data_IF_757598991751
#
_entry.id   IF_757598991751
#
_cell.length_a   1.000
_cell.length_b   1.000
_cell.length_c   1.000
_cell.angle_alpha   90.00
_cell.angle_beta   90.00
_cell.angle_gamma   90.00
#
_symmetry.space_group_name_H-M   'P 1'
#
loop_
_entity.id
_entity.type
_entity.pdbx_description
1 polymer ?
#
# COMPACT_ATOMS: atom_id res chain seq x y z
N UNK A 1 -16.32 8.28 15.35
CA UNK A 1 -15.01 7.93 15.11
C UNK A 1 -15.18 6.27 14.39
N UNK A 2 -15.16 5.64 13.02
CA UNK A 2 -15.47 4.80 12.86
C UNK A 2 -14.46 3.31 13.11
N UNK A 3 -14.68 2.49 13.44
CA UNK A 3 -13.95 1.39 13.45
C UNK A 3 -12.67 1.11 12.17
N UNK A 4 -13.46 1.53 11.21
CA UNK A 4 -12.24 1.95 10.04
C UNK A 4 -11.03 2.71 10.24
N UNK A 5 -11.58 3.57 10.66
CA UNK A 5 -10.57 5.06 11.09
C UNK A 5 -9.81 4.97 12.44
N UNK A 6 -10.20 4.10 13.18
CA UNK A 6 -9.34 3.41 13.97
C UNK A 6 -8.34 3.11 13.91
N UNK A 7 -8.72 1.60 12.96
CA UNK A 7 -7.84 0.80 12.37
C UNK A 7 -6.61 1.49 11.69
N UNK A 8 -7.14 1.98 10.86
CA UNK A 8 -6.14 2.82 9.82
C UNK A 8 -5.20 3.75 11.04
N UNK A 9 -5.80 4.81 12.09
CA UNK A 9 -4.86 4.83 12.80
C UNK A 9 -3.81 4.24 13.63
N UNK A 10 -4.65 3.15 14.10
CA UNK A 10 -3.34 1.77 14.51
C UNK A 10 -2.06 1.53 13.45
N UNK A 11 -2.49 1.38 12.58
CA UNK A 11 -1.71 1.10 11.27
C UNK A 11 -0.51 2.68 11.28
N UNK A 12 -1.18 3.18 11.02
CA UNK A 12 -0.11 4.73 11.02
C UNK A 12 0.66 4.70 12.45
N UNK A 13 0.22 4.82 13.26
CA UNK A 13 1.14 4.83 14.66
C UNK A 13 1.92 3.67 14.96
N UNK A 14 1.81 2.35 14.44
CA UNK A 14 2.26 1.03 14.27
C UNK A 14 2.08 0.30 15.70
N UNK A 15 0.78 0.45 16.13
CA UNK A 15 0.11 -0.01 16.95
C UNK A 15 -0.13 -1.59 16.72
N UNK A 16 0.37 -2.34 16.28
CA UNK A 16 0.32 -3.83 15.61
C UNK A 16 -0.49 -4.42 16.55
N UNK A 17 -0.60 -4.27 17.90
CA UNK A 17 -1.73 -5.07 18.90
C UNK A 17 -2.99 -4.43 19.28
N UNK A 18 -3.14 -3.12 18.38
CA UNK A 18 -4.62 -2.86 18.74
C UNK A 18 -4.94 -3.17 17.15
N UNK A 19 -4.42 -3.04 15.80
CA UNK A 19 -4.56 -3.21 14.84
C UNK A 19 -4.87 -4.95 14.66
N UNK A 20 -4.56 -5.90 15.45
CA UNK A 20 -4.75 -7.45 16.01
C UNK A 20 -6.25 -7.11 16.76
N UNK A 21 -6.32 -6.47 17.90
CA UNK A 21 -7.90 -6.57 18.34
C UNK A 21 -8.83 -6.06 18.03
N UNK A 22 -8.43 -4.97 16.41
CA UNK A 22 -9.44 -4.39 15.85
C UNK A 22 -9.92 -5.43 14.70
N UNK A 23 -8.75 -6.26 14.28
CA UNK A 23 -9.43 -7.15 13.86
C UNK A 23 -10.06 -8.37 13.69
N UNK A 24 -9.73 -8.66 15.56
CA UNK A 24 -10.40 -9.78 16.00
C UNK A 24 -11.73 -9.16 16.67
N UNK A 25 -11.87 -8.32 16.78
CA UNK A 25 -13.18 -7.45 17.33
C UNK A 25 -14.27 -7.03 15.77
N UNK A 26 -14.13 -7.92 14.60
CA UNK A 26 -14.68 -7.99 13.52
C UNK A 26 -14.26 -6.76 12.55
N UNK A 27 -13.57 -5.68 12.48
CA UNK A 27 -13.17 -5.07 11.49
C UNK A 27 -12.84 -5.59 10.15
N UNK A 28 -14.19 -5.31 9.37
CA UNK A 28 -13.70 -5.78 7.83
C UNK A 28 -12.09 -5.18 7.83
N UNK A 29 -11.08 -5.77 7.43
CA UNK A 29 -9.86 -5.77 6.66
C UNK A 29 -10.04 -4.85 5.02
N UNK A 30 -10.89 -4.95 4.96
CA UNK A 30 -11.14 -4.62 3.60
C UNK A 30 -12.40 -3.61 2.89
N UNK A 31 -12.67 -2.98 4.06
CA UNK A 31 -13.10 -2.13 4.95
C UNK A 31 -12.77 -0.25 4.24
N UNK A 32 -13.35 0.38 3.66
CA UNK A 32 -12.66 1.34 2.94
C UNK A 32 -13.08 2.76 3.86
N UNK A 33 -12.17 3.69 4.50
CA UNK A 33 -13.06 5.13 5.24
C UNK A 33 -13.82 6.35 3.84
N UNK A 34 -14.28 7.07 4.55
CA UNK A 34 -14.56 8.00 3.73
C UNK A 34 -14.01 8.86 2.55
N UNK A 35 -12.59 8.86 2.37
CA UNK A 35 -11.82 8.52 1.75
C UNK A 35 -11.29 7.75 0.58
N UNK A 36 -11.92 6.66 0.69
CA UNK A 36 -11.90 5.41 -0.04
C UNK A 36 -10.00 4.58 0.31
N UNK A 37 -9.70 5.04 1.10
CA UNK A 37 -8.60 4.23 1.27
C UNK A 37 -9.31 3.30 2.53
N UNK A 38 -8.27 2.02 1.73
CA UNK A 38 -8.19 0.38 2.86
C UNK A 38 -6.94 0.43 3.81
N UNK A 39 -7.18 -0.52 5.01
CA UNK A 39 -6.33 -0.61 5.55
C UNK A 39 -5.07 -1.15 5.31
N UNK A 40 -5.06 -1.60 4.04
CA UNK A 40 -4.15 -2.56 3.47
C UNK A 40 -3.28 -1.29 2.60
N UNK A 41 -3.96 0.05 1.94
CA UNK A 41 -3.20 1.16 1.20
C UNK A 41 -2.66 1.88 2.52
N UNK A 42 -3.34 1.76 3.69
CA UNK A 42 -2.31 2.63 4.72
C UNK A 42 -1.11 1.67 5.36
N UNK A 43 -1.21 0.70 5.44
CA UNK A 43 0.17 -0.65 5.79
C UNK A 43 1.14 -0.41 4.82
N UNK A 44 0.46 -0.51 3.66
CA UNK A 44 1.56 -0.13 2.34
C UNK A 44 2.10 1.13 2.46
N UNK A 45 1.58 2.17 2.93
CA UNK A 45 2.21 3.63 3.21
C UNK A 45 2.68 4.05 3.95
N UNK A 46 2.64 3.07 5.40
CA UNK A 46 3.77 3.43 6.61
C UNK A 46 4.50 2.43 6.58
N UNK A 47 4.84 1.47 5.59
CA UNK A 47 5.78 0.75 4.78
C UNK A 47 5.45 -0.78 5.91
N UNK A 48 4.65 -0.70 6.66
CA UNK A 48 4.35 -1.75 7.50
C UNK A 48 4.37 -3.18 7.33
N UNK A 49 5.26 -4.01 6.94
CA UNK A 49 5.15 -5.49 6.60
C UNK A 49 4.33 -6.18 8.27
N UNK A 50 4.32 -5.96 9.35
CA UNK A 50 3.40 -6.47 10.40
C UNK A 50 1.92 -6.64 9.80
N UNK A 51 1.36 -5.22 9.85
CA UNK A 51 0.24 -4.62 9.19
C UNK A 51 -0.23 -5.70 8.36
N UNK A 52 0.59 -5.47 7.07
CA UNK A 52 0.21 -6.01 6.10
C UNK A 52 -0.06 -7.74 5.83
N UNK A 53 0.81 -8.33 6.65
CA UNK A 53 0.91 -9.74 7.13
C UNK A 53 -0.16 -10.24 8.04
N UNK A 54 -0.78 -9.34 8.92
CA UNK A 54 -1.85 -8.91 9.94
C UNK A 54 -3.41 -8.99 9.06
N UNK A 55 -3.35 -7.79 8.25
CA UNK A 55 -4.73 -7.66 7.58
C UNK A 55 -4.68 -9.00 6.32
N UNK A 56 -3.76 -9.92 5.86
CA UNK A 56 -3.67 -10.71 4.77
C UNK A 56 -4.29 -11.36 5.67
N UNK A 57 -4.15 -11.56 6.99
CA UNK A 57 -4.58 -13.37 8.06
C UNK A 57 -6.02 -12.97 7.95
N UNK A 58 -6.34 -11.87 7.93
CA UNK A 58 -7.73 -11.57 7.91
C UNK A 58 -8.29 -11.43 6.93
N UNK A 59 -8.20 -11.58 6.16
CA UNK A 59 -8.72 -11.76 4.72
C UNK A 59 -8.62 -10.51 3.50
N UNK A 60 -7.67 -9.66 3.63
CA UNK A 60 -7.68 -8.32 3.15
C UNK A 60 -7.34 -8.88 1.58
N UNK A 61 -7.65 -7.87 0.59
CA UNK A 61 -7.68 -8.56 -0.77
C UNK A 61 -6.30 -7.32 -1.18
N UNK A 62 -5.23 -8.04 -1.63
CA UNK A 62 -4.01 -7.35 -2.48
C UNK A 62 -5.03 -6.56 -3.90
N UNK A 63 -5.05 -7.65 -4.60
CA UNK A 63 -5.41 -7.05 -5.49
C UNK A 63 -7.01 -5.77 -5.48
N UNK A 64 -7.43 -5.96 -5.33
CA UNK A 64 -8.41 -5.22 -4.85
C UNK A 64 -8.07 -3.49 -5.56
N UNK A 65 -9.08 -3.25 -6.80
CA UNK A 65 -9.26 -1.91 -6.57
C UNK A 65 -9.63 -1.29 -6.13
N UNK A 66 -9.70 0.04 -5.34
CA UNK A 66 -10.19 0.68 -4.20
C UNK A 66 -10.83 2.37 -4.92
N UNK A 67 -10.72 3.34 -4.47
CA UNK A 67 -10.92 4.75 -4.93
C UNK A 67 -10.52 4.99 -6.43
N UNK A 68 -10.97 5.31 -7.28
CA UNK A 68 -10.37 5.90 -8.46
C UNK A 68 -9.46 4.90 -9.20
N UNK A 69 -9.87 3.69 -8.92
CA UNK A 69 -8.86 2.28 -9.25
C UNK A 69 -7.57 1.69 -8.35
N UNK A 70 -7.32 2.70 -8.03
CA UNK A 70 -6.18 2.52 -6.79
C UNK A 70 -6.47 1.49 -6.45
N UNK A 71 -4.73 0.85 -6.48
CA UNK A 71 -4.54 -0.28 -6.06
C UNK A 71 -3.26 -0.26 -4.37
N UNK A 72 -3.25 -1.10 -3.47
CA UNK A 72 -2.20 -1.08 -2.77
C UNK A 72 -1.26 -0.86 -3.09
N UNK A 73 -0.70 -1.37 -4.20
CA UNK A 73 0.30 -1.28 -4.87
C UNK A 73 0.64 0.07 -5.44
N UNK A 74 -0.12 0.72 -5.73
CA UNK A 74 -0.47 2.42 -6.91
C UNK A 74 0.06 3.28 -5.40
N UNK A 75 -0.51 2.85 -4.11
CA UNK A 75 -0.56 3.97 -3.13
C UNK A 75 0.62 3.85 -2.76
N UNK A 76 2.03 2.70 -2.45
CA UNK A 76 2.37 2.35 -2.24
C UNK A 76 3.99 2.74 -2.48
N UNK A 77 3.83 2.73 -4.30
CA UNK A 77 4.76 3.71 -5.38
C UNK A 77 4.57 5.03 -4.94
N UNK A 78 3.65 5.64 -5.18
CA UNK A 78 3.30 6.58 -5.17
C UNK A 78 4.00 7.79 -4.12
N UNK A 79 3.63 7.06 -2.65
CA UNK A 79 4.22 7.56 -1.30
C UNK A 79 5.52 6.76 -0.81
N UNK A 80 6.38 6.01 -1.70
CA UNK A 80 7.39 5.78 -1.42
C UNK A 80 8.44 6.74 -1.54
N UNK A 81 7.81 7.24 -3.06
CA UNK A 81 8.96 8.10 -3.95
C UNK A 81 8.58 9.46 -3.11
N UNK A 82 7.31 9.94 -3.07
CA UNK A 82 6.73 11.37 -2.38
C UNK A 82 7.04 11.45 -0.91
N UNK A 83 7.36 10.13 0.07
CA UNK A 83 7.99 10.62 1.44
C UNK A 83 9.47 10.61 1.48
N UNK A 84 9.97 9.95 -0.18
CA UNK A 84 11.36 10.09 -0.37
C UNK A 84 12.03 11.85 -0.85
N UNK A 85 11.39 12.36 -2.05
CA UNK A 85 11.10 13.80 -2.17
C UNK A 85 11.18 14.50 -1.02
N UNK A 86 9.99 14.44 -0.02
CA UNK A 86 9.40 15.14 0.91
C UNK A 86 10.47 15.14 1.95
N UNK A 87 11.45 14.08 2.21
CA UNK A 87 12.72 14.32 3.32
C UNK A 87 13.90 14.56 2.73
N UNK A 88 14.01 14.72 1.29
CA UNK A 88 15.24 15.78 0.59
C UNK A 88 16.04 14.42 0.29
N UNK A 89 15.63 12.97 0.00
CA UNK A 89 16.21 11.60 -0.16
C UNK A 89 16.78 11.87 -1.63
N UNK A 90 17.76 10.76 -2.09
CA UNK A 90 17.78 10.59 -3.17
C UNK A 90 17.01 9.43 -4.06
N UNK A 91 16.41 9.72 -4.67
CA UNK A 91 15.53 8.34 -5.93
C UNK A 91 16.26 6.72 -6.01
N UNK A 92 17.26 6.95 -5.15
CA UNK A 92 17.67 5.23 -4.72
C UNK A 92 17.71 5.11 -3.13
N UNK A 93 16.92 5.87 -2.18
CA UNK A 93 16.87 5.02 -0.89
C UNK A 93 15.18 4.57 -0.26
N UNK A 94 14.71 4.86 -1.41
CA UNK A 94 13.20 4.44 -1.11
C UNK A 94 12.85 3.50 -0.76
N UNK A 95 12.10 3.00 0.50
CA UNK A 95 11.63 2.50 0.85
C UNK A 95 10.11 1.11 0.20
N UNK A 96 11.01 -0.23 -0.40
CA UNK A 96 10.68 -0.94 -1.55
C UNK A 96 9.86 -1.96 -0.59
N UNK A 97 9.96 -2.18 0.82
CA UNK A 97 9.76 -3.15 1.22
C UNK A 97 7.95 -3.52 1.51
N UNK A 98 7.32 -2.66 1.44
CA UNK A 98 5.70 -3.04 1.10
C UNK A 98 5.50 -3.35 -0.72
N UNK A 99 6.39 -2.67 -1.47
CA UNK A 99 6.07 -3.03 -2.76
C UNK A 99 6.45 -4.84 -3.28
N UNK A 100 7.56 -4.86 -2.61
CA UNK A 100 7.96 -6.20 -3.09
C UNK A 100 7.40 -7.29 -1.80
N UNK A 101 6.54 -6.92 -0.70
CA UNK A 101 5.89 -7.68 -0.32
C UNK A 101 4.06 -7.62 -0.92
N UNK A 102 3.50 -6.53 -1.32
CA UNK A 102 2.55 -6.73 -2.92
C UNK A 102 2.95 -7.15 -3.78
N UNK A 103 4.48 -7.47 -4.08
CA UNK A 103 4.19 -7.98 -5.30
C UNK A 103 4.49 -9.58 -4.71
N UNK A 104 5.23 -10.10 -3.66
CA UNK A 104 4.87 -11.27 -3.67
C UNK A 104 4.02 -11.96 -3.13
N UNK A 105 3.07 -11.22 -3.23
CA UNK A 105 1.33 -11.62 -2.72
C UNK A 105 0.41 -11.43 -3.82
N UNK A 106 1.21 -11.08 -5.01
CA UNK A 106 0.68 -11.03 -6.36
C UNK A 106 -0.40 -9.58 -6.18
N UNK A 107 0.18 -8.48 -6.15
CA UNK A 107 -0.55 -7.39 -6.50
C UNK A 107 -0.22 -7.34 -8.07
N UNK A 108 -1.06 -6.80 -8.81
CA UNK A 108 -0.94 -6.92 -10.62
C UNK A 108 0.14 -5.87 -10.37
N UNK A 109 0.81 -5.22 -11.45
CA UNK A 109 1.60 -3.93 -11.93
C UNK A 109 1.00 -3.32 -12.68
N UNK A 110 0.13 -4.08 -13.53
CA UNK A 110 -0.57 -3.42 -14.84
C UNK A 110 -1.81 -3.33 -14.40
N UNK A 111 -2.66 -3.42 -13.15
CA UNK A 111 -3.80 -2.62 -12.94
C UNK A 111 -4.16 -1.32 -13.02
N UNK A 112 -4.69 -0.67 -13.71
CA UNK A 112 -4.70 0.76 -14.31
C UNK A 112 -6.01 0.94 -13.35
N UNK A 113 -5.47 2.58 -12.31
CA UNK A 113 -6.37 3.54 -12.61
C UNK A 113 -7.54 3.85 -13.03
N UNK A 114 -8.24 4.46 -12.78
CA UNK A 114 -10.14 5.26 -13.54
C UNK A 114 -8.64 6.36 -14.67
N UNK A 115 -7.57 6.62 -14.13
CA UNK A 115 -7.07 7.95 -14.98
C UNK A 115 -6.45 6.47 -16.42
N UNK A 116 -6.41 5.37 -15.97
CA UNK A 116 -5.64 4.35 -16.85
C UNK A 116 -4.05 4.34 -16.50
N UNK A 117 -3.73 4.85 -15.44
CA UNK A 117 -2.31 4.87 -15.19
C UNK A 117 -1.68 3.51 -14.35
N UNK A 118 -0.69 2.61 -14.23
CA UNK A 118 -0.42 1.56 -14.09
C UNK A 118 0.75 2.27 -12.84
N UNK A 119 1.06 1.39 -11.88
CA UNK A 119 2.10 1.39 -10.75
C UNK A 119 3.07 1.75 -11.17
N UNK A 120 3.33 1.64 -12.87
CA UNK A 120 5.09 1.78 -13.77
C UNK A 120 4.74 3.22 -14.11
N UNK A 121 3.49 3.28 -14.04
CA UNK A 121 3.43 5.18 -15.07
C UNK A 121 3.90 5.95 -13.63
N UNK A 122 3.34 5.48 -12.55
CA UNK A 122 4.03 5.90 -11.30
C UNK A 122 5.47 6.27 -11.39
N UNK A 123 5.85 5.11 -11.04
CA UNK A 123 7.66 5.52 -11.21
C UNK A 123 8.75 5.68 -12.29
N UNK A 124 8.13 5.39 -13.54
CA UNK A 124 8.27 6.65 -14.55
C UNK A 124 8.09 7.91 -14.77
N UNK A 125 6.94 8.59 -14.10
CA UNK A 125 6.78 9.60 -13.49
C UNK A 125 7.28 10.71 -13.25
N UNK A 126 7.65 9.88 -11.85
CA UNK A 126 8.54 10.30 -11.19
C UNK A 126 10.18 9.83 -11.84
N UNK A 127 10.90 9.91 -12.82
CA UNK A 127 12.25 9.05 -13.13
C UNK A 127 12.72 8.21 -12.14
N UNK A 128 11.72 7.41 -11.55
CA UNK A 128 12.61 6.19 -10.13
C UNK A 128 12.72 4.73 -10.77
N UNK A 129 13.59 4.87 -11.67
CA UNK A 129 14.73 3.60 -12.44
C UNK A 129 14.78 3.07 -11.32
N UNK A 130 14.54 2.43 -9.80
CA UNK A 130 14.97 1.75 -8.89
C UNK A 130 13.34 0.81 -8.81
N UNK A 131 12.61 1.76 -8.54
CA UNK A 131 11.23 1.07 -8.33
C UNK A 131 10.96 0.40 -9.49
N UNK A 132 10.18 1.14 -11.11
CA UNK A 132 10.46 0.77 -11.97
C UNK A 132 10.96 -1.28 -12.48
N UNK A 133 12.18 -0.45 -12.16
CA UNK A 133 13.23 -2.00 -12.50
C UNK A 133 12.44 -3.24 -11.52
N UNK A 134 12.06 -3.09 -10.06
CA UNK A 134 11.41 -3.92 -9.09
C UNK A 134 10.14 -3.99 -9.50
N UNK A 135 9.27 -3.34 -10.17
CA UNK A 135 8.16 -3.94 -10.57
C UNK A 135 8.18 -4.22 -12.08
N UNK A 136 8.85 -4.60 -12.92
CA UNK A 136 9.39 -5.12 -14.26
C UNK A 136 9.85 -6.64 -13.87
N UNK A 137 11.00 -6.62 -12.95
CA UNK A 137 11.46 -7.72 -12.89
C UNK A 137 10.66 -8.94 -11.23
N UNK A 138 10.13 -8.44 -11.20
CA UNK A 138 8.49 -9.90 -10.46
C UNK A 138 7.85 -10.02 -11.15
N UNK A 139 7.69 -9.64 -12.43
CA UNK A 139 7.18 -10.93 -13.15
C UNK A 139 7.68 -11.34 -14.91
N UNK A 140 9.03 -11.94 -13.84
CA UNK A 140 9.69 -12.98 -15.22
C UNK A 140 9.85 -13.82 -14.85
#
# INVERSE_FOLDING_TARGET
MDDISALMKAIDDGQITEVRRLLEAGVDANAMDEEGQSPLMAAACANDLKALDLLLQYGADVRRAYADGWTALHMAVDFSIDSTIQRGGDLGDEPLDAILWLLAHGADVYAKTERGETAVDFARAYCSGRVERVLLVSQS
#
